data_IF_454598495702
#
_entry.id   IF_454598495702
#
_cell.length_a   1.000
_cell.length_b   1.000
_cell.length_c   1.000
_cell.angle_alpha   90.00
_cell.angle_beta   90.00
_cell.angle_gamma   90.00
#
_symmetry.space_group_name_H-M   'P 1'
#
loop_
_entity.id
_entity.type
_entity.pdbx_description
1 polymer ?
#
# COMPACT_ATOMS: atom_id res chain seq x y z
N UNK A 1 -8.66 21.88 0.92
CA UNK A 1 -8.68 20.33 0.39
C UNK A 1 -7.58 19.65 1.63
N UNK A 2 -7.47 19.49 2.92
CA UNK A 2 -7.17 18.87 3.72
C UNK A 2 -7.06 17.25 3.94
N UNK A 3 -6.02 16.99 3.18
CA UNK A 3 -5.02 15.60 3.73
C UNK A 3 -6.16 14.36 4.33
N UNK A 4 -6.58 13.72 3.11
CA UNK A 4 -7.55 12.40 3.67
C UNK A 4 -6.13 11.35 3.25
N UNK A 5 -5.25 11.66 2.79
CA UNK A 5 -4.71 10.09 2.66
C UNK A 5 -3.98 9.83 4.22
N UNK A 6 -3.68 8.30 4.67
CA UNK A 6 -3.39 8.09 5.82
C UNK A 6 -1.67 7.66 4.96
N UNK A 7 -1.03 8.32 6.10
CA UNK A 7 0.80 7.71 5.69
C UNK A 7 0.74 6.16 5.83
N UNK A 8 1.71 6.11 4.78
CA UNK A 8 2.14 4.35 5.04
C UNK A 8 3.69 4.45 5.49
N UNK A 9 4.03 3.17 5.92
CA UNK A 9 5.46 2.97 6.40
C UNK A 9 5.80 2.13 5.67
N UNK A 10 7.12 1.70 6.02
CA UNK A 10 7.37 0.16 5.58
C UNK A 10 7.62 -0.47 6.96
N UNK A 11 8.06 -1.57 6.79
CA UNK A 11 8.38 -2.31 8.36
C UNK A 11 9.38 -1.81 9.54
N UNK A 12 10.15 -1.14 8.71
CA UNK A 12 10.76 -0.35 9.73
C UNK A 12 10.33 1.05 10.74
N UNK A 13 9.14 1.40 10.14
CA UNK A 13 8.63 2.25 10.18
C UNK A 13 8.69 3.33 9.55
N UNK A 14 9.73 3.74 8.61
CA UNK A 14 10.00 5.14 7.96
C UNK A 14 8.84 5.10 7.17
N UNK A 15 8.10 6.65 7.40
CA UNK A 15 6.99 6.91 6.28
C UNK A 15 8.12 6.50 4.79
N UNK A 16 6.75 6.25 3.65
CA UNK A 16 7.26 5.88 2.24
C UNK A 16 6.32 6.25 1.15
N UNK A 17 4.89 7.00 1.96
CA UNK A 17 3.89 7.02 1.42
C UNK A 17 2.32 7.52 1.66
N UNK A 18 1.50 7.16 1.16
CA UNK A 18 0.15 7.57 1.47
C UNK A 18 -0.42 6.64 1.01
N UNK A 19 -1.87 6.08 1.53
CA UNK A 19 -2.74 5.65 1.27
C UNK A 19 -4.59 6.43 1.04
N UNK A 20 -4.90 6.53 0.17
CA UNK A 20 -6.36 7.05 0.07
C UNK A 20 -7.65 6.18 0.45
N UNK A 21 -7.59 5.11 0.33
CA UNK A 21 -8.50 3.87 0.53
C UNK A 21 -8.84 2.96 -0.20
N UNK A 22 -8.28 3.51 -1.55
CA UNK A 22 -7.84 2.80 -2.96
C UNK A 22 -6.11 2.09 -3.19
N UNK A 23 -5.78 3.35 -3.37
CA UNK A 23 -4.55 3.70 -4.08
C UNK A 23 -3.34 3.93 -2.71
N UNK A 24 -2.31 3.14 -2.98
CA UNK A 24 -1.14 3.62 -2.28
C UNK A 24 -0.29 4.37 -3.06
N UNK A 25 0.06 5.36 -2.56
CA UNK A 25 1.26 6.24 -3.79
C UNK A 25 2.50 6.53 -3.06
N UNK A 26 3.90 6.79 -3.62
CA UNK A 26 4.77 6.80 -2.85
C UNK A 26 4.80 8.29 -2.39
N UNK A 27 5.84 8.77 -1.79
CA UNK A 27 5.86 10.24 -1.25
C UNK A 27 6.18 10.49 -2.53
N UNK A 28 6.38 10.55 -3.36
CA UNK A 28 6.90 11.16 -4.82
C UNK A 28 5.37 11.59 -5.59
N UNK A 29 4.62 10.33 -4.85
CA UNK A 29 3.03 10.50 -5.42
C UNK A 29 3.06 9.70 -6.98
N UNK A 30 3.66 8.77 -6.97
CA UNK A 30 3.49 7.49 -8.14
C UNK A 30 2.77 6.29 -7.55
N UNK A 31 1.55 6.46 -7.89
CA UNK A 31 0.65 4.87 -7.33
C UNK A 31 1.73 3.73 -7.63
N UNK A 32 1.73 2.58 -6.81
CA UNK A 32 2.28 1.54 -6.99
C UNK A 32 1.66 0.49 -7.12
N UNK A 33 0.81 0.04 -5.94
CA UNK A 33 -0.02 -0.67 -5.80
C UNK A 33 -2.18 -0.20 -5.73
N UNK A 34 -2.80 -0.97 -5.96
CA UNK A 34 -4.07 -0.80 -5.78
C UNK A 34 -4.71 -1.51 -4.86
N UNK A 35 -5.66 -1.49 -3.91
CA UNK A 35 -6.21 -1.86 -2.91
C UNK A 35 -7.71 -2.56 -3.05
N UNK A 36 -7.97 -3.46 -2.79
CA UNK A 36 -9.64 -4.17 -3.28
C UNK A 36 -9.69 -5.16 -2.14
N UNK A 37 -10.57 -4.31 -0.94
CA UNK A 37 -10.59 -5.46 0.05
C UNK A 37 -9.07 -5.89 1.25
N UNK A 38 -8.95 -6.87 1.31
CA UNK A 38 -8.20 -7.38 1.67
C UNK A 38 -7.27 -7.75 0.85
N UNK A 39 -7.21 -7.25 -0.99
CA UNK A 39 -6.37 -8.08 -2.05
C UNK A 39 -5.18 -6.85 -2.27
N UNK A 40 -3.86 -7.00 -2.20
CA UNK A 40 -2.85 -5.55 -2.97
C UNK A 40 -2.83 -6.12 -4.47
N UNK A 41 -3.18 -5.40 -5.57
CA UNK A 41 -2.28 -5.49 -6.80
C UNK A 41 -1.40 -4.53 -7.12
N UNK A 42 -0.71 -5.00 -7.77
CA UNK A 42 0.13 -4.21 -8.67
C UNK A 42 -0.14 -3.24 -10.26
N UNK A 43 0.03 -2.03 -10.04
CA UNK A 43 -0.54 -1.18 -11.09
C UNK A 43 0.15 -1.58 -12.68
N UNK A 44 1.43 -2.70 -12.52
CA UNK A 44 1.74 -3.16 -13.60
C UNK A 44 0.77 -4.02 -14.28
N UNK A 45 0.56 -3.68 -15.44
CA UNK A 45 -0.15 -5.02 -16.70
C UNK A 45 0.56 -6.21 -16.25
N UNK A 46 0.13 -7.67 -15.81
CA UNK A 46 -1.33 -7.15 -16.35
C UNK A 46 -2.10 -7.82 -14.40
N UNK A 47 -1.75 -6.33 -13.92
CA UNK A 47 -2.68 -5.66 -12.26
C UNK A 47 -2.33 -6.85 -11.39
N UNK A 48 -0.99 -7.83 -11.31
CA UNK A 48 -1.10 -9.26 -10.11
C UNK A 48 -1.58 -8.71 -9.11
N UNK A 49 -2.19 -10.19 -8.31
CA UNK A 49 -1.86 -9.51 -6.83
C UNK A 49 -0.99 -10.50 -6.31
N UNK A 50 -0.39 -9.32 -5.63
CA UNK A 50 0.65 -9.64 -4.81
C UNK A 50 0.86 -9.29 -3.46
N UNK A 51 -0.13 -9.49 -2.63
CA UNK A 51 -0.08 -8.93 -1.72
C UNK A 51 -1.58 -9.38 -0.71
N UNK A 52 -1.64 -9.84 0.48
CA UNK A 52 -3.07 -9.47 1.34
C UNK A 52 -2.56 -8.27 1.92
N UNK A 53 -4.19 -7.28 2.07
CA UNK A 53 -4.14 -6.29 2.65
C UNK A 53 -4.86 -6.53 4.42
N UNK A 54 -4.63 -6.64 5.01
CA UNK A 54 -4.95 -7.02 6.75
C UNK A 54 -4.72 -6.22 7.51
N UNK A 55 -5.54 -5.55 8.90
CA UNK A 55 -5.09 -4.84 9.71
C UNK A 55 -4.19 -3.66 9.09
N UNK A 56 -4.17 -3.15 8.68
CA UNK A 56 -3.52 -1.55 7.70
C UNK A 56 -2.05 -2.05 7.34
N UNK A 57 -1.91 -3.54 7.07
CA UNK A 57 -0.44 -4.13 6.76
C UNK A 57 -1.17 -4.83 5.29
N UNK A 58 -0.03 -4.45 4.48
CA UNK A 58 -0.15 -5.18 2.97
C UNK A 58 1.26 -5.64 3.12
N UNK A 59 0.89 -7.04 2.81
CA UNK A 59 2.14 -8.39 3.16
C UNK A 59 2.63 -9.17 2.09
N UNK A 60 3.04 -9.69 1.58
CA UNK A 60 3.65 -10.42 0.30
C UNK A 60 3.42 -11.72 0.80
N UNK A 61 3.31 -13.15 -0.12
CA UNK A 61 3.08 -13.89 -0.35
C UNK A 61 4.51 -14.78 0.65
N UNK A 62 5.40 -13.94 0.74
CA UNK A 62 6.38 -14.40 1.13
C UNK A 62 6.57 -14.17 2.90
N UNK A 63 5.46 -13.15 3.19
CA UNK A 63 5.95 -12.38 4.20
C UNK A 63 6.13 -11.22 4.63
N UNK A 64 6.91 -10.73 3.67
CA UNK A 64 7.58 -9.00 3.25
C UNK A 64 6.37 -7.93 3.92
N UNK A 65 6.50 -7.12 4.66
CA UNK A 65 5.66 -5.91 4.70
C UNK A 65 6.28 -4.80 3.42
N UNK A 66 5.16 -4.58 2.83
CA UNK A 66 4.94 -4.03 1.12
C UNK A 66 5.06 -2.35 2.13
N UNK A 67 3.98 -2.46 2.98
CA UNK A 67 3.62 -1.31 3.37
C UNK A 67 2.55 -1.49 4.63
N UNK A 68 2.96 -0.45 5.70
CA UNK A 68 1.62 -0.72 6.83
C UNK A 68 0.83 0.88 7.15
N UNK A 69 -0.29 1.05 7.95
CA UNK A 69 -1.34 2.32 8.09
C UNK A 69 -0.82 1.98 9.80
N UNK A 70 -0.66 3.48 10.33
CA UNK A 70 -0.38 3.76 11.21
C UNK A 70 -1.55 4.76 11.98
#
# INVERSE_FOLDING_TARGET
MCNENTPAYDAQGKLIGYFDGEYFYTYEGQITHRIDGNEVYSVDLPNEYVANFENGVARDFGGSVLFQLN
#
